data_IF_919187263216
#
_entry.id   IF_919187263216
#
_cell.length_a   1.000
_cell.length_b   1.000
_cell.length_c   1.000
_cell.angle_alpha   90.00
_cell.angle_beta   90.00
_cell.angle_gamma   90.00
#
_symmetry.space_group_name_H-M   'P 1'
#
loop_
_entity.id
_entity.type
_entity.pdbx_description
1 polymer ?
#
# COMPACT_ATOMS: atom_id res chain seq x y z
N UNK A 1 -11.21 -21.47 8.39
CA UNK A 1 -10.29 -20.41 7.97
C UNK A 1 -10.10 -21.02 6.72
N UNK A 2 -10.14 -20.84 5.53
CA UNK A 2 -9.66 -21.41 4.53
C UNK A 2 -8.26 -20.72 4.44
N UNK A 3 -7.36 -21.54 4.61
CA UNK A 3 -5.60 -21.44 4.30
C UNK A 3 -5.53 -20.95 2.78
N UNK A 4 -5.06 -19.69 2.91
CA UNK A 4 -4.16 -18.83 1.32
C UNK A 4 -3.32 -19.67 1.22
N UNK A 5 -2.76 -20.20 0.30
CA UNK A 5 -1.43 -20.45 -0.10
C UNK A 5 -0.64 -19.34 -1.04
N UNK A 6 0.29 -18.72 -0.51
CA UNK A 6 0.73 -17.96 -0.99
C UNK A 6 2.43 -18.52 -1.57
N UNK A 7 2.23 -18.74 -3.03
CA UNK A 7 3.79 -19.29 -3.51
C UNK A 7 4.38 -17.86 -4.05
N UNK A 8 5.51 -18.05 -3.96
CA UNK A 8 6.42 -16.70 -4.94
C UNK A 8 6.08 -16.66 -6.71
N UNK A 9 6.54 -15.97 -7.32
CA UNK A 9 5.69 -15.27 -8.47
C UNK A 9 6.31 -16.77 -9.76
N UNK A 10 6.03 -17.85 -9.66
CA UNK A 10 6.28 -18.42 -10.46
C UNK A 10 5.25 -18.43 -11.84
N UNK A 11 4.34 -17.90 -11.84
CA UNK A 11 3.43 -18.15 -13.33
C UNK A 11 2.84 -16.68 -13.21
N UNK A 12 3.43 -15.12 -12.32
CA UNK A 12 2.99 -14.45 -12.58
C UNK A 12 4.09 -13.52 -13.11
N UNK A 13 3.95 -13.04 -14.57
CA UNK A 13 4.83 -11.80 -14.58
C UNK A 13 4.35 -10.74 -14.33
N UNK A 14 5.29 -10.27 -12.92
CA UNK A 14 5.65 -8.82 -13.32
C UNK A 14 6.79 -8.53 -14.07
N UNK A 15 6.07 -6.94 -15.09
CA UNK A 15 7.59 -6.03 -15.27
C UNK A 15 7.21 -4.84 -14.91
N UNK A 16 8.93 -4.41 -14.79
CA UNK A 16 8.97 -2.81 -14.02
C UNK A 16 8.96 -2.55 -12.88
N UNK A 17 9.05 -3.22 -11.51
CA UNK A 17 7.88 -3.11 -10.20
C UNK A 17 8.83 -1.82 -9.76
N UNK A 18 9.97 -2.13 -10.10
CA UNK A 18 10.82 -0.43 -10.21
C UNK A 18 10.08 1.05 -9.74
N UNK A 19 9.42 0.55 -11.38
CA UNK A 19 8.64 2.18 -11.30
C UNK A 19 7.55 2.32 -10.02
N UNK A 20 7.01 1.39 -9.75
CA UNK A 20 6.26 1.59 -8.06
C UNK A 20 6.91 2.58 -6.98
N UNK A 21 8.51 2.44 -7.01
CA UNK A 21 9.21 2.99 -5.89
C UNK A 21 9.66 4.27 -6.22
N UNK A 22 9.91 4.88 -7.72
CA UNK A 22 10.05 5.81 -8.16
C UNK A 22 9.74 7.38 -8.35
N UNK A 23 8.40 7.21 -8.46
CA UNK A 23 7.68 8.16 -8.64
C UNK A 23 7.60 8.89 -10.24
N UNK A 24 8.80 8.25 -11.44
CA UNK A 24 9.08 9.36 -12.34
C UNK A 24 7.99 8.22 -13.21
N UNK A 25 8.07 8.96 -15.06
CA UNK A 25 7.23 7.88 -15.92
C UNK A 25 7.78 6.79 -16.18
N UNK A 26 6.95 6.05 -15.83
CA UNK A 26 6.44 4.69 -15.65
C UNK A 26 5.33 4.04 -15.21
N UNK A 27 5.23 2.75 -15.57
CA UNK A 27 4.11 1.84 -15.29
C UNK A 27 4.90 0.35 -14.76
N UNK A 28 4.68 -0.11 -13.44
CA UNK A 28 4.63 -2.01 -13.36
C UNK A 28 3.37 -2.41 -14.31
N UNK A 29 4.25 -3.58 -15.11
CA UNK A 29 2.99 -4.68 -15.77
C UNK A 29 3.13 -5.57 -14.83
N UNK A 30 1.42 -6.08 -14.74
CA UNK A 30 1.10 -7.09 -13.79
C UNK A 30 0.40 -7.96 -15.11
N UNK A 31 0.91 -8.85 -15.34
CA UNK A 31 -0.06 -10.16 -16.17
C UNK A 31 -0.73 -11.06 -14.73
N UNK A 32 -1.51 -11.01 -14.34
CA UNK A 32 -2.46 -12.53 -14.07
C UNK A 32 -3.61 -12.80 -14.94
N UNK A 33 -3.80 -14.26 -14.98
CA UNK A 33 -4.62 -14.75 -15.91
C UNK A 33 -5.73 -15.26 -15.64
N UNK A 34 -4.73 -16.32 -14.23
CA UNK A 34 -5.91 -17.34 -13.85
C UNK A 34 -5.56 -17.30 -12.16
N UNK A 35 -4.73 -16.63 -11.59
CA UNK A 35 -3.97 -16.56 -10.30
C UNK A 35 -4.34 -15.11 -10.05
N UNK A 36 -4.53 -14.74 -8.71
CA UNK A 36 -4.67 -13.65 -7.86
C UNK A 36 -3.19 -13.45 -7.49
N UNK A 37 -3.12 -12.02 -7.66
CA UNK A 37 -1.45 -11.51 -7.43
C UNK A 37 -1.15 -10.32 -6.51
N UNK A 38 -0.65 -10.51 -5.07
CA UNK A 38 -0.16 -9.75 -3.91
C UNK A 38 0.94 -8.60 -3.92
N UNK A 39 0.80 -7.74 -4.14
CA UNK A 39 1.81 -6.72 -3.40
C UNK A 39 2.01 -6.80 -2.02
N UNK A 40 3.23 -6.48 -1.40
CA UNK A 40 3.20 -6.09 0.05
C UNK A 40 4.22 -4.50 0.07
N UNK A 41 3.43 -3.46 0.23
CA UNK A 41 4.39 -2.44 0.42
C UNK A 41 4.26 -1.75 1.68
N UNK A 42 5.67 -1.65 2.14
CA UNK A 42 6.36 -1.18 3.35
C UNK A 42 6.63 0.15 3.08
N UNK A 43 6.04 1.34 3.99
CA UNK A 43 6.19 2.83 3.59
C UNK A 43 7.21 3.28 4.42
N UNK A 44 8.53 2.20 5.07
CA UNK A 44 9.07 2.69 6.21
C UNK A 44 8.60 2.98 7.66
N UNK A 45 8.10 3.42 7.62
CA UNK A 45 7.14 3.89 9.26
C UNK A 45 5.76 4.27 9.01
N UNK A 46 5.39 3.95 10.30
CA UNK A 46 3.45 4.50 10.31
C UNK A 46 3.25 5.65 8.94
N UNK A 47 2.63 5.51 8.53
CA UNK A 47 1.71 6.70 8.02
C UNK A 47 0.28 7.14 7.44
N UNK A 48 -0.05 7.88 8.04
CA UNK A 48 -1.81 8.74 7.70
C UNK A 48 -1.80 9.59 6.56
N UNK A 49 -3.52 9.44 6.27
CA UNK A 49 -3.35 10.17 5.10
C UNK A 49 -4.33 9.33 4.22
N UNK A 50 -4.46 9.48 2.48
CA UNK A 50 -5.65 9.15 2.33
C UNK A 50 -4.86 8.07 0.80
N UNK A 51 -5.06 6.61 1.14
CA UNK A 51 -4.36 5.51 -0.26
C UNK A 51 -5.08 6.02 -1.46
N UNK A 52 -3.89 5.93 -2.10
CA UNK A 52 -4.59 6.40 -3.71
C UNK A 52 -3.62 5.62 -4.75
N UNK A 53 -4.55 5.47 -5.64
CA UNK A 53 -4.16 4.53 -7.01
C UNK A 53 -4.71 5.26 -8.26
N UNK A 54 -2.97 5.13 -9.19
CA UNK A 54 -3.50 5.01 -10.73
C UNK A 54 -3.01 4.08 -11.32
N UNK A 55 -3.94 3.86 -11.96
CA UNK A 55 -4.06 2.62 -12.84
C UNK A 55 -4.53 2.74 -13.98
N UNK A 56 -4.40 1.94 -15.46
CA UNK A 56 -4.38 1.22 -16.46
C UNK A 56 -4.56 0.01 -16.96
N UNK A 57 -6.27 -0.48 -17.66
CA UNK A 57 -6.09 -1.99 -17.89
C UNK A 57 -8.02 -1.81 -18.37
N UNK A 58 -8.41 -3.73 -18.02
CA UNK A 58 -9.64 -3.62 -18.66
C UNK A 58 -10.50 -3.41 -17.25
N UNK A 59 -11.76 -3.12 -17.79
CA UNK A 59 -12.94 -3.63 -16.64
C UNK A 59 -13.13 -4.59 -15.66
N UNK A 60 -13.51 -4.41 -14.61
CA UNK A 60 -13.67 -5.29 -13.91
C UNK A 60 -12.54 -5.85 -12.89
N UNK A 61 -11.49 -5.46 -13.30
CA UNK A 61 -10.15 -5.78 -12.33
C UNK A 61 -10.91 -5.46 -11.20
N UNK A 62 -10.96 -6.20 -10.27
CA UNK A 62 -11.03 -6.17 -8.80
C UNK A 62 -9.49 -5.58 -7.66
N UNK A 63 -9.46 -4.72 -7.08
CA UNK A 63 -7.97 -4.44 -6.72
C UNK A 63 -8.70 -4.28 -4.51
N UNK A 64 -8.07 -5.25 -3.99
CA UNK A 64 -8.37 -4.72 -2.71
C UNK A 64 -7.10 -4.24 -2.09
N UNK A 65 -7.37 -3.25 -0.98
CA UNK A 65 -6.54 -2.75 -0.31
C UNK A 65 -6.47 -3.17 1.15
N UNK A 66 -5.63 -3.86 2.13
CA UNK A 66 -5.45 -4.23 3.38
C UNK A 66 -4.59 -3.03 3.71
N UNK A 67 -4.44 -2.74 4.69
CA UNK A 67 -3.98 -2.02 6.03
C UNK A 67 -3.51 -2.22 7.18
N UNK A 68 -2.24 -2.69 7.82
CA UNK A 68 -1.75 -2.83 9.01
C UNK A 68 -0.79 -2.16 9.60
N UNK A 69 -0.57 -1.83 10.68
CA UNK A 69 1.04 -1.21 11.33
C UNK A 69 2.26 -2.00 11.61
N UNK A 70 1.23 -3.27 11.58
CA UNK A 70 2.51 -4.43 12.30
C UNK A 70 2.08 -5.78 10.73
N UNK A 71 3.16 -6.29 10.84
CA UNK A 71 2.78 -8.03 10.15
C UNK A 71 2.63 -9.04 11.10
N UNK A 72 1.76 -9.43 11.28
CA UNK A 72 1.32 -10.86 11.65
C UNK A 72 2.07 -12.16 10.52
N UNK A 73 3.17 -13.14 11.42
CA UNK A 73 3.53 -14.22 10.71
C UNK A 73 4.04 -13.58 9.14
N UNK A 74 3.90 -12.31 8.56
CA UNK A 74 4.69 -11.70 7.39
C UNK A 74 3.65 -11.43 6.36
N UNK A 75 1.94 -11.29 7.41
CA UNK A 75 0.93 -11.17 6.73
C UNK A 75 0.58 -9.87 7.14
N UNK A 76 -0.35 -9.14 5.64
CA UNK A 76 -1.23 -7.69 6.66
C UNK A 76 -2.29 -8.25 7.31
N UNK A 77 -2.39 -8.06 8.41
CA UNK A 77 -4.00 -8.33 9.17
C UNK A 77 -4.97 -7.16 9.30
N UNK A 78 -5.69 -6.91 8.08
CA UNK A 78 -6.71 -5.59 8.33
C UNK A 78 -8.03 -5.88 9.22
N UNK A 79 -7.52 -6.53 10.29
CA UNK A 79 -8.86 -6.74 11.16
C UNK A 79 -8.43 -6.39 12.52
N UNK A 80 -8.58 -5.10 12.65
CA UNK A 80 -8.14 -4.05 14.11
C UNK A 80 -9.30 -4.05 14.59
N UNK A 81 -9.61 -4.94 15.47
CA UNK A 81 -11.07 -5.04 16.60
C UNK A 81 -12.23 -4.93 15.77
N UNK A 82 -12.48 -3.91 16.08
CA UNK A 82 -14.24 -3.63 15.67
C UNK A 82 -14.07 -2.80 14.42
N UNK A 83 -12.87 -2.48 13.81
CA UNK A 83 -12.61 -1.25 12.44
C UNK A 83 -11.88 -2.36 11.55
N UNK A 84 -12.68 -2.75 10.18
CA UNK A 84 -11.82 -3.14 8.78
C UNK A 84 -10.88 -2.21 8.26
N UNK A 85 -9.52 -2.37 8.63
CA UNK A 85 -8.97 -1.32 7.27
C UNK A 85 -8.90 -2.11 6.16
N UNK A 86 -9.89 -1.69 5.33
CA UNK A 86 -9.56 -2.60 3.57
C UNK A 86 -10.60 -1.30 2.80
N UNK A 87 -9.84 -1.30 1.49
CA UNK A 87 -11.06 -0.90 0.97
C UNK A 87 -10.65 -1.72 -0.27
N UNK A 88 -12.63 -1.36 -1.27
CA UNK A 88 -12.31 -2.67 -2.21
C UNK A 88 -12.54 -1.07 -3.77
N UNK A 89 -11.56 -1.37 -4.40
CA UNK A 89 -12.09 -0.79 -6.02
C UNK A 89 -12.18 -1.72 -7.41
N UNK A 90 -13.22 -1.49 -8.05
CA UNK A 90 -13.52 -1.99 -8.87
C UNK A 90 -13.01 -0.86 -10.67
N UNK A 91 -12.60 -1.85 -10.70
CA UNK A 91 -12.01 -0.97 -12.26
C UNK A 91 -12.72 -0.77 -13.20
N UNK A 92 -13.46 0.73 -13.86
CA UNK A 92 -13.89 1.00 -15.37
C UNK A 92 -12.45 0.54 -16.45
N UNK A 93 -12.86 0.45 -17.34
CA UNK A 93 -12.25 0.74 -18.57
C UNK A 93 -11.05 1.78 -19.11
N UNK A 94 -9.70 1.61 -19.46
CA UNK A 94 -8.55 2.78 -19.62
C UNK A 94 -8.10 2.97 -18.24
N UNK A 95 -7.56 4.17 -18.29
CA UNK A 95 -6.42 4.85 -17.17
C UNK A 95 -7.43 5.76 -16.46
N UNK A 96 -7.56 5.50 -14.99
CA UNK A 96 -8.03 6.20 -14.15
C UNK A 96 -7.57 6.05 -12.81
N UNK A 97 -7.57 7.46 -11.92
CA UNK A 97 -7.14 7.02 -10.86
C UNK A 97 -8.84 7.72 -9.78
N UNK A 98 -8.21 6.38 -8.52
CA UNK A 98 -8.35 6.63 -7.20
C UNK A 98 -7.81 7.14 -5.89
N UNK A 99 -8.74 7.51 -5.21
CA UNK A 99 -8.75 7.97 -3.76
C UNK A 99 -9.60 7.28 -2.97
N UNK A 100 -9.21 6.79 -1.81
CA UNK A 100 -10.07 6.65 -0.86
C UNK A 100 -10.72 7.81 0.00
N UNK A 101 -11.89 7.70 0.43
CA UNK A 101 -12.70 9.44 1.29
C UNK A 101 -12.06 8.88 2.58
N UNK A 102 -11.98 7.83 3.36
CA UNK A 102 -11.52 7.33 4.50
C UNK A 102 -10.26 7.82 5.00
N UNK A 103 -9.68 8.69 5.67
CA UNK A 103 -8.47 8.56 6.35
C UNK A 103 -8.00 7.34 7.04
N UNK A 104 -6.78 6.32 6.80
CA UNK A 104 -6.05 5.58 7.10
C UNK A 104 -4.95 5.43 7.59
N UNK A 105 -4.50 4.89 8.84
CA UNK A 105 -3.09 4.99 9.08
C UNK A 105 -2.87 3.84 9.26
N UNK A 106 -1.63 3.18 9.01
CA UNK A 106 -1.20 2.33 8.57
C UNK A 106 0.68 2.56 8.45
N UNK A 107 1.46 1.14 8.44
CA UNK A 107 2.46 1.17 7.54
C UNK A 107 2.81 -0.12 6.52
N UNK A 108 2.18 -0.56 6.26
CA UNK A 108 2.33 -1.86 5.06
C UNK A 108 0.70 -2.08 4.79
N UNK A 109 0.85 -1.92 3.83
CA UNK A 109 -0.23 -2.11 2.68
C UNK A 109 -0.28 -3.22 1.92
N UNK A 110 -1.20 -4.27 1.78
CA UNK A 110 -1.44 -5.15 1.06
C UNK A 110 -2.19 -5.09 -0.24
N UNK A 111 -2.10 -5.22 -1.46
CA UNK A 111 -2.99 -4.38 -2.74
C UNK A 111 -2.98 -5.97 -3.41
N UNK A 112 -4.16 -6.35 -3.11
CA UNK A 112 -4.79 -8.08 -3.73
C UNK A 112 -5.09 -7.49 -5.19
N UNK A 113 -4.85 -7.98 -6.33
CA UNK A 113 -5.05 -7.93 -7.97
C UNK A 113 -6.32 -9.44 -7.91
N UNK A 114 -7.11 -9.00 -8.43
CA UNK A 114 -8.04 -10.12 -9.13
C UNK A 114 -8.47 -9.78 -10.08
N UNK A 115 -7.36 -10.07 -11.18
CA UNK A 115 -7.77 -9.89 -12.38
C UNK A 115 -8.10 -11.55 -13.37
N UNK A 116 -9.34 -11.44 -13.95
CA UNK A 116 -9.51 -12.91 -14.75
C UNK A 116 -9.68 -12.18 -16.36
N UNK A 117 -9.27 -11.29 -16.78
CA UNK A 117 -8.92 -11.20 -18.10
C UNK A 117 -7.67 -11.83 -18.45
N UNK A 118 -7.01 -11.76 -19.70
CA UNK A 118 -5.83 -12.13 -20.30
C UNK A 118 -5.05 -10.83 -20.46
N UNK A 119 -6.18 -9.76 -20.44
CA UNK A 119 -5.35 -8.44 -20.61
C UNK A 119 -4.63 -7.96 -19.32
N UNK A 120 -3.02 -7.24 -19.68
CA UNK A 120 -2.42 -6.75 -17.89
C UNK A 120 -2.91 -5.73 -17.58
N UNK A 121 -2.73 -5.29 -16.15
CA UNK A 121 -3.17 -3.74 -15.67
C UNK A 121 -1.81 -3.29 -15.23
N UNK A 122 -1.65 -2.42 -15.87
CA UNK A 122 -0.87 -1.54 -15.61
C UNK A 122 -0.89 -0.13 -14.24
N UNK A 123 0.16 -0.57 -13.14
CA UNK A 123 -0.11 0.30 -12.34
C UNK A 123 1.32 1.82 -12.27
N UNK A 124 1.09 2.67 -12.69
CA UNK A 124 1.76 3.91 -12.91
C UNK A 124 2.03 4.59 -11.44
N UNK A 125 0.85 4.34 -9.73
CA UNK A 125 1.20 4.64 -8.62
C UNK A 125 0.46 4.01 -7.72
N UNK A 126 1.00 3.68 -6.47
CA UNK A 126 0.07 3.34 -5.55
C UNK A 126 0.69 3.46 -4.47
N UNK A 127 -0.10 4.73 -3.81
CA UNK A 127 0.97 5.50 -2.63
C UNK A 127 -0.55 5.70 -1.35
N UNK A 128 -0.14 6.95 -0.53
CA UNK A 128 -0.62 7.61 0.09
C UNK A 128 -0.73 9.30 0.16
N UNK A 129 -1.39 10.17 0.31
CA UNK A 129 -1.65 11.33 -0.04
C UNK A 129 -2.07 11.51 1.71
N UNK A 130 -0.12 12.03 2.34
CA UNK A 130 0.02 11.86 3.52
C UNK A 130 -0.97 13.30 4.30
N UNK A 131 -1.34 13.06 5.58
CA UNK A 131 -2.27 14.15 5.94
C UNK A 131 -2.42 14.19 7.78
N UNK A 132 -1.51 15.40 7.47
CA UNK A 132 -1.68 15.48 9.46
C UNK A 132 -2.12 17.11 9.56
N UNK A 133 -2.22 17.84 10.50
CA UNK A 133 -2.18 18.98 10.92
C UNK A 133 -0.32 19.35 10.75
N UNK A 134 -0.41 20.67 10.01
CA UNK A 134 1.02 21.36 9.52
C UNK A 134 1.29 22.22 10.96
N UNK A 135 2.20 21.12 11.78
CA UNK A 135 2.91 21.56 12.70
C UNK A 135 4.07 22.15 12.30
N UNK A 136 3.95 23.46 13.22
CA UNK A 136 5.33 23.67 13.13
C UNK A 136 6.22 23.24 14.21
N UNK A 137 7.52 22.71 14.22
CA UNK A 137 8.16 21.48 15.08
C UNK A 137 9.11 22.53 16.04
N UNK A 138 8.30 23.47 16.84
CA UNK A 138 9.32 24.31 17.73
C UNK A 138 10.59 24.00 18.62
N UNK A 139 9.93 22.47 18.86
CA UNK A 139 10.91 22.05 19.88
C UNK A 139 12.25 21.42 19.36
N UNK A 140 13.23 21.04 20.15
CA UNK A 140 14.44 20.09 19.90
C UNK A 140 15.10 19.27 20.82
N UNK A 141 15.55 18.09 21.09
CA UNK A 141 16.14 17.39 21.78
C UNK A 141 17.55 16.63 21.33
N UNK A 142 18.68 16.99 21.37
CA UNK A 142 19.60 15.96 21.60
C UNK A 142 20.62 15.70 23.06
N UNK A 143 21.14 14.51 22.84
CA UNK A 143 22.07 13.79 23.66
C UNK A 143 22.59 12.97 23.34
N UNK A 144 23.68 12.85 23.98
CA UNK A 144 25.14 11.80 23.61
C UNK A 144 23.98 10.52 23.71
N UNK A 145 22.85 9.86 24.37
CA UNK A 145 22.72 8.82 23.98
C UNK A 145 21.75 8.49 22.45
N UNK A 146 22.11 7.93 21.72
CA UNK A 146 21.53 7.86 20.50
C UNK A 146 19.73 7.11 20.35
N UNK A 147 19.81 5.94 21.56
CA UNK A 147 18.20 5.59 21.71
C UNK A 147 17.48 6.49 22.56
N UNK A 148 17.84 7.70 23.38
CA UNK A 148 16.87 8.80 23.62
C UNK A 148 16.58 9.37 22.53
N UNK A 149 17.83 9.65 21.77
CA UNK A 149 17.36 10.70 20.55
C UNK A 149 16.43 10.39 19.81
N UNK A 150 16.32 8.67 19.48
CA UNK A 150 15.34 8.14 19.00
C UNK A 150 13.77 7.87 19.44
N UNK A 151 13.74 7.87 20.67
CA UNK A 151 12.84 7.64 21.28
C UNK A 151 12.34 9.11 20.86
N UNK A 152 12.89 10.40 21.05
CA UNK A 152 12.58 11.45 21.09
C UNK A 152 12.01 11.57 19.78
N UNK A 153 12.67 11.72 18.58
CA UNK A 153 12.18 11.62 17.15
C UNK A 153 10.92 11.21 17.06
N UNK A 154 10.50 9.63 17.13
CA UNK A 154 9.46 8.90 17.32
C UNK A 154 8.46 9.78 18.23
N UNK A 155 8.59 9.75 19.48
CA UNK A 155 7.32 10.88 20.35
C UNK A 155 7.11 12.06 19.27
N UNK A 156 7.49 12.51 18.80
CA UNK A 156 7.71 13.83 17.94
C UNK A 156 6.67 13.75 16.70
N UNK A 157 7.39 12.58 15.90
CA UNK A 157 6.39 12.40 14.57
C UNK A 157 4.64 11.33 15.21
N UNK A 158 4.96 10.88 16.38
CA UNK A 158 3.32 10.52 16.31
C UNK A 158 2.33 11.82 17.38
N UNK A 159 2.69 12.78 17.59
CA UNK A 159 2.50 13.75 18.11
C UNK A 159 1.16 14.63 16.60
#
# INVERSE_FOLDING_TARGET
>A
MAEETREFLEAVRVENIEALLNGEDGYALIHSSDKDVYLLLDFGKEVVGYPHLKIEGPAGIIIDLGYSEVLEDGKVNPNRKNVKCVERYTMRDGLQTWETFSKRGFRYMQVDIHNKSSEPLKIYSIGLNFSTYPVEYRGAFNCSDELLNQIWKVGRYTL
#
